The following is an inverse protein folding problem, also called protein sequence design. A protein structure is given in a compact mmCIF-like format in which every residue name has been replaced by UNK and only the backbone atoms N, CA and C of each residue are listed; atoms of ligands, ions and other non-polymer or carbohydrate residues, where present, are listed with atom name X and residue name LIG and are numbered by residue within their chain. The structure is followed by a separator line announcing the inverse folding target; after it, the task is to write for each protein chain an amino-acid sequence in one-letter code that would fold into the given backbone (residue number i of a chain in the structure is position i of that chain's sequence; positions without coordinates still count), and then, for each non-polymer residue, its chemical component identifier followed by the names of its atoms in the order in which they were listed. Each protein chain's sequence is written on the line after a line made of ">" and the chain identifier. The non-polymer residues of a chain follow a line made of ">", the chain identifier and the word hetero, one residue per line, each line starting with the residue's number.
data_IF_280263870043
#
_entry.id   IF_280263870043
#
_cell.length_a   1.000
_cell.length_b   1.000
_cell.length_c   1.000
_cell.angle_alpha   90.00
_cell.angle_beta   90.00
_cell.angle_gamma   90.00
#
_symmetry.space_group_name_H-M   'P 1'
#
loop_
_entity.id
_entity.type
_entity.pdbx_description
1 polymer ?
#
# COMPACT_ATOMS: atom_id res chain seq x y z
N UNK A 1 7.76 -3.09 23.84
CA UNK A 1 8.83 -2.43 22.20
C UNK A 1 9.31 -3.04 21.48
N UNK A 2 9.68 -4.15 21.74
CA UNK A 2 10.05 -5.10 21.10
C UNK A 2 8.85 -5.73 20.30
N UNK A 3 7.83 -6.84 21.32
CA UNK A 3 6.81 -7.37 20.94
C UNK A 3 5.47 -6.36 19.74
N UNK A 4 5.55 -5.21 19.70
CA UNK A 4 4.99 -4.35 19.05
C UNK A 4 5.42 -4.09 17.94
N UNK A 5 7.39 -3.87 17.75
CA UNK A 5 7.79 -3.89 16.44
C UNK A 5 7.10 -5.18 15.68
N UNK A 6 7.75 -6.10 16.28
CA UNK A 6 6.64 -7.41 15.10
C UNK A 6 5.17 -7.67 14.70
N UNK A 7 4.68 -7.01 15.80
CA UNK A 7 2.90 -6.73 15.12
C UNK A 7 2.80 -5.64 13.67
N UNK A 8 3.83 -4.77 14.08
CA UNK A 8 3.98 -3.86 13.12
C UNK A 8 4.72 -4.32 11.91
N UNK A 9 5.47 -5.34 12.01
CA UNK A 9 6.22 -6.00 11.07
C UNK A 9 5.37 -7.03 10.06
N UNK A 10 4.64 -8.13 10.89
CA UNK A 10 3.53 -8.75 10.30
C UNK A 10 2.42 -7.89 9.73
N UNK A 11 2.20 -7.11 10.17
CA UNK A 11 0.42 -6.03 9.93
C UNK A 11 1.36 -5.15 8.50
N UNK A 12 2.95 -5.05 8.19
CA UNK A 12 3.12 -4.36 6.89
C UNK A 12 3.05 -5.28 5.96
N UNK A 13 3.83 -6.73 6.08
CA UNK A 13 3.66 -8.67 5.17
C UNK A 13 2.40 -8.32 5.40
N UNK A 14 1.41 -8.69 6.26
CA UNK A 14 0.19 -8.50 5.87
C UNK A 14 -0.96 -7.59 4.72
N UNK A 15 -0.21 -5.99 4.76
CA UNK A 15 -0.50 -5.23 3.85
C UNK A 15 0.01 -5.31 2.57
N UNK A 16 1.04 -5.71 2.42
CA UNK A 16 1.23 -6.24 0.92
C UNK A 16 0.93 -7.00 0.50
N UNK A 17 0.74 -8.44 0.79
CA UNK A 17 -0.48 -9.39 0.24
C UNK A 17 -1.55 -8.77 -0.21
N UNK A 18 -1.99 -7.86 0.52
CA UNK A 18 -3.71 -7.08 0.35
C UNK A 18 -3.67 -5.99 -0.72
N UNK A 19 -2.59 -5.18 -0.82
CA UNK A 19 -2.14 -4.73 -1.76
C UNK A 19 -1.93 -5.05 -3.46
N UNK A 20 -1.13 -6.17 -3.32
CA UNK A 20 -0.83 -7.19 -5.11
C UNK A 20 0.63 -6.52 -5.41
N UNK A 21 1.07 -6.31 -4.71
CA UNK A 21 2.61 -5.86 -4.92
C UNK A 21 3.00 -7.02 -5.66
N UNK A 22 4.07 -6.82 -6.70
CA UNK A 22 4.89 -7.81 -7.69
C UNK A 22 5.85 -8.97 -6.80
N UNK A 23 5.97 -10.08 -6.38
CA UNK A 23 6.27 -10.77 -5.53
C UNK A 23 7.67 -11.70 -5.75
N UNK A 24 8.20 -10.97 -7.13
CA UNK A 24 9.43 -11.85 -7.15
C UNK A 24 10.40 -11.41 -6.70
N UNK A 25 10.25 -11.32 -5.38
CA UNK A 25 11.69 -10.97 -5.04
C UNK A 25 11.90 -11.95 -3.37
N UNK A 26 10.79 -12.89 -3.80
CA UNK A 26 10.59 -13.52 -2.12
C UNK A 26 10.86 -14.97 -2.26
N UNK A 27 11.16 -15.02 -3.72
CA UNK A 27 11.40 -16.69 -4.24
C UNK A 27 13.19 -17.01 -4.17
N UNK A 28 13.38 -17.76 -2.66
CA UNK A 28 14.17 -18.93 -2.58
C UNK A 28 13.14 -19.89 -2.37
N UNK A 29 13.09 -20.67 -3.83
CA UNK A 29 12.44 -21.47 -3.71
C UNK A 29 13.31 -23.15 -3.62
N UNK A 30 13.71 -23.20 -2.28
CA UNK A 30 14.66 -24.21 -2.19
C UNK A 30 13.86 -25.59 -2.23
N UNK A 31 14.46 -27.16 -2.39
CA UNK A 31 14.16 -28.36 -2.12
C UNK A 31 12.77 -28.92 -2.23
N UNK A 32 12.66 -29.21 -3.73
CA UNK A 32 11.73 -30.61 -3.88
C UNK A 32 12.23 -31.50 -3.23
N UNK A 33 11.93 -31.59 -2.13
CA UNK A 33 11.85 -33.22 -1.44
C UNK A 33 10.60 -34.18 -1.61
N UNK A 34 10.62 -35.11 -2.67
CA UNK A 34 9.79 -36.18 -2.56
C UNK A 34 9.84 -36.90 -1.30
N UNK A 35 8.40 -36.88 -0.88
CA UNK A 35 8.10 -37.98 0.49
C UNK A 35 8.17 -39.29 0.11
N UNK A 36 8.22 -40.60 1.20
CA UNK A 36 8.48 -41.78 0.89
C UNK A 36 7.21 -42.12 0.03
N UNK A 37 6.46 -41.68 0.01
CA UNK A 37 5.04 -42.47 -0.40
C UNK A 37 4.82 -41.91 -2.21
N UNK A 38 5.63 -41.60 -2.73
CA UNK A 38 5.76 -41.40 -4.55
C UNK A 38 4.26 -41.09 -4.75
N UNK A 39 3.71 -39.76 -4.02
CA UNK A 39 2.67 -39.14 -4.37
C UNK A 39 2.50 -37.48 -3.96
N UNK A 40 2.98 -36.67 -5.36
CA UNK A 40 2.80 -35.35 -5.34
C UNK A 40 1.30 -34.40 -4.67
N UNK A 41 1.31 -34.90 -3.52
CA UNK A 41 -0.06 -33.75 -2.87
C UNK A 41 1.40 -32.49 -3.06
N UNK A 42 1.04 -31.91 -4.21
CA UNK A 42 1.02 -30.38 -4.12
C UNK A 42 -0.20 -30.13 -4.13
N UNK A 43 -0.44 -29.75 -2.73
CA UNK A 43 -1.54 -28.65 -1.97
C UNK A 43 -1.31 -27.54 -2.98
N UNK A 44 -1.43 -26.87 -4.03
CA UNK A 44 -1.08 -26.05 -4.51
C UNK A 44 -2.32 -24.94 -4.16
N UNK A 45 -1.48 -24.47 -2.75
CA UNK A 45 -1.85 -23.13 -2.34
C UNK A 45 -1.22 -22.23 -3.46
N UNK A 46 -2.39 -21.24 -3.90
CA UNK A 46 -1.43 -20.17 -4.94
C UNK A 46 -0.07 -19.45 -3.66
N UNK A 47 0.78 -18.90 -4.34
CA UNK A 47 2.09 -18.08 -3.69
C UNK A 47 1.36 -17.01 -2.54
N UNK A 48 0.14 -16.86 -2.52
CA UNK A 48 -1.14 -15.78 -1.99
C UNK A 48 -1.37 -16.57 -0.55
N UNK A 49 -2.25 -17.67 -0.86
CA UNK A 49 -2.08 -18.34 0.31
C UNK A 49 -1.06 -19.06 1.33
N UNK A 50 0.31 -19.38 0.62
CA UNK A 50 1.02 -19.64 1.64
C UNK A 50 1.67 -18.03 2.55
N UNK A 51 1.69 -16.91 1.53
CA UNK A 51 2.03 -15.72 2.62
C UNK A 51 0.77 -15.97 3.31
N UNK A 52 -0.17 -15.77 3.23
CA UNK A 52 -1.01 -15.69 4.49
C UNK A 52 -1.02 -16.93 5.88
N UNK A 53 -0.79 -18.10 5.21
CA UNK A 53 -0.02 -19.31 6.30
C UNK A 53 0.81 -18.70 7.10
N UNK A 54 1.67 -18.10 6.34
CA UNK A 54 2.96 -17.50 6.75
C UNK A 54 2.91 -16.38 7.87
N UNK A 55 1.93 -15.60 7.27
CA UNK A 55 1.21 -14.53 8.90
C UNK A 55 0.57 -15.13 9.31
N UNK A 56 0.06 -15.96 9.17
CA UNK A 56 -0.49 -16.76 10.65
C UNK A 56 0.14 -17.70 11.23
N UNK A 57 1.20 -18.37 11.08
CA UNK A 57 2.13 -18.51 11.66
C UNK A 57 2.81 -18.10 12.62
N UNK A 58 3.30 -16.77 12.07
CA UNK A 58 4.43 -15.45 12.60
C UNK A 58 3.27 -14.77 13.52
N UNK A 59 2.39 -14.71 13.49
CA UNK A 59 1.49 -14.17 14.25
C UNK A 59 0.88 -15.14 15.71
N UNK A 60 0.93 -16.42 15.37
CA UNK A 60 0.64 -17.38 16.12
C UNK A 60 1.73 -17.46 17.29
N UNK A 61 2.86 -17.46 16.46
CA UNK A 61 4.12 -17.41 17.58
C UNK A 61 4.34 -16.17 18.26
N UNK A 62 4.15 -14.98 17.72
CA UNK A 62 4.33 -13.72 18.89
C UNK A 62 3.11 -14.00 19.75
N UNK A 63 2.09 -14.75 19.73
CA UNK A 63 0.96 -14.55 20.79
C UNK A 63 1.29 -15.93 21.76
N UNK A 64 2.29 -17.01 21.44
CA UNK A 64 2.88 -18.26 22.25
C UNK A 64 3.61 -17.65 22.68
N UNK A 65 4.89 -16.47 22.14
CA UNK A 65 5.66 -16.22 23.10
C UNK A 65 4.65 -15.08 24.38
N UNK A 66 4.20 -14.02 24.01
CA UNK A 66 3.20 -13.28 25.19
C UNK A 66 2.63 -14.23 26.52
N UNK A 67 1.68 -15.34 25.46
CA UNK A 67 0.89 -16.38 26.49
C UNK A 67 2.07 -16.94 27.70
N UNK A 68 3.10 -17.79 26.91
CA UNK A 68 3.92 -17.89 28.07
C UNK A 68 5.11 -16.75 29.06
N UNK A 69 4.66 -15.85 28.75
CA UNK A 69 5.32 -14.50 29.23
C UNK A 69 4.13 -13.87 30.23
N UNK A 70 3.47 -14.48 30.23
CA UNK A 70 2.33 -13.50 30.93
C UNK A 70 1.35 -14.39 31.54
N UNK A 71 1.45 -15.82 31.54
CA UNK A 71 0.88 -16.96 32.12
C UNK A 71 -0.79 -17.01 31.36
N UNK A 72 -0.90 -16.35 30.24
CA UNK A 72 -2.71 -16.01 30.04
C UNK A 72 -2.41 -16.82 28.80
N UNK A 73 -4.07 -17.13 28.94
CA UNK A 73 -4.57 -18.39 27.86
C UNK A 73 -4.35 -18.29 26.89
N UNK A 74 -3.58 -19.10 25.81
CA UNK A 74 -3.13 -18.75 24.27
C UNK A 74 -4.17 -18.32 23.79
N UNK A 75 -5.60 -18.69 23.68
CA UNK A 75 -6.39 -18.50 22.63
C UNK A 75 -6.85 -17.27 22.69
N UNK A 76 -7.15 -16.45 23.95
CA UNK A 76 -7.45 -15.22 24.23
C UNK A 76 -6.22 -14.19 24.14
N UNK A 77 -5.50 -14.44 24.13
CA UNK A 77 -3.94 -13.89 23.45
C UNK A 77 -3.72 -13.87 22.40
N UNK A 78 -4.07 -15.07 21.34
CA UNK A 78 -3.99 -15.08 19.89
C UNK A 78 -5.20 -14.45 19.23
N UNK A 79 -5.97 -13.98 19.99
CA UNK A 79 -6.91 -12.85 19.59
C UNK A 79 -6.91 -11.78 19.92
N UNK A 80 -6.07 -11.23 21.03
CA UNK A 80 -6.01 -9.94 21.09
C UNK A 80 -4.70 -9.60 20.09
N UNK A 81 -4.05 -10.56 19.68
CA UNK A 81 -2.78 -10.21 19.20
C UNK A 81 -3.12 -10.03 17.61
N UNK A 82 -3.97 -11.19 17.12
CA UNK A 82 -5.04 -10.67 16.00
C UNK A 82 -5.08 -9.36 15.58
N UNK A 83 -6.19 -8.92 16.33
CA UNK A 83 -7.01 -7.34 16.57
C UNK A 83 -5.89 -6.12 16.54
N UNK A 84 -4.92 -6.34 16.95
CA UNK A 84 -4.29 -5.38 17.47
C UNK A 84 -3.30 -5.28 15.93
N UNK A 85 -2.85 -6.52 15.16
CA UNK A 85 -2.03 -6.63 13.92
C UNK A 85 -3.07 -5.94 12.58
N UNK A 86 -4.68 -6.68 13.36
CA UNK A 86 -5.50 -6.34 12.17
C UNK A 86 -6.32 -4.56 12.31
N UNK A 87 -6.03 -3.95 13.36
CA UNK A 87 -6.10 -2.83 13.45
C UNK A 87 -4.15 -1.52 12.67
N UNK A 88 -3.35 -2.20 13.14
CA UNK A 88 -2.56 -1.99 12.24
C UNK A 88 -2.36 -2.09 10.74
N UNK A 89 -2.72 -3.21 10.23
CA UNK A 89 -2.99 -2.92 8.70
C UNK A 89 -4.16 -2.09 8.04
N UNK A 90 -5.12 -2.08 9.04
CA UNK A 90 -6.14 -1.03 8.50
C UNK A 90 -5.64 0.09 8.51
N UNK A 91 -4.92 0.56 9.63
CA UNK A 91 -3.89 1.62 9.32
C UNK A 91 -2.86 2.33 8.71
N UNK A 92 -2.40 0.80 7.91
CA UNK A 92 -1.36 0.81 6.92
C UNK A 92 -1.96 1.14 5.33
N UNK A 93 -2.84 0.27 5.43
CA UNK A 93 -3.57 0.38 4.27
C UNK A 93 -4.95 1.71 4.34
N UNK A 94 -5.09 2.40 5.18
CA UNK A 94 -6.18 3.76 5.25
C UNK A 94 -5.09 4.71 4.70
N UNK A 95 -3.78 4.67 4.64
CA UNK A 95 -2.81 5.52 4.32
C UNK A 95 -2.62 5.13 2.53
N UNK A 96 -2.43 3.70 2.04
CA UNK A 96 -2.66 3.56 1.11
C UNK A 96 -3.86 3.61 -0.09
N UNK A 97 -5.19 3.45 0.13
CA UNK A 97 -6.79 3.94 0.22
C UNK A 97 -7.22 4.93 0.73
N UNK A 98 -6.56 6.35 0.45
CA UNK A 98 -7.12 7.36 0.45
C UNK A 98 -7.86 7.62 -0.57
N UNK A 99 -9.55 7.95 -0.23
CA UNK A 99 -10.18 8.06 -1.27
C UNK A 99 -9.85 9.09 -2.44
N UNK A 100 -8.94 10.15 -2.04
CA UNK A 100 -8.62 10.94 -2.63
C UNK A 100 -7.03 11.24 -3.27
N UNK A 101 -6.92 9.32 -2.94
CA UNK A 101 -5.46 9.10 -3.76
C UNK A 101 -5.92 8.17 -5.19
N UNK A 102 -6.80 7.57 -5.06
CA UNK A 102 -7.44 6.78 -5.84
C UNK A 102 -7.34 7.46 -7.84
N UNK A 103 -7.67 8.81 -7.27
CA UNK A 103 -7.73 9.97 -8.35
C UNK A 103 -6.54 10.27 -8.77
N UNK A 104 -5.19 9.84 -8.66
CA UNK A 104 -3.80 10.49 -8.99
C UNK A 104 -3.07 8.94 -8.97
N UNK A 105 -2.40 9.52 -9.93
CA UNK A 105 -1.26 8.25 -10.93
C UNK A 105 -0.14 8.56 -10.50
N UNK A 106 0.46 7.61 -9.76
CA UNK A 106 2.43 7.74 -9.82
C UNK A 106 2.65 8.25 -10.60
N UNK A 107 3.73 9.41 -10.64
CA UNK A 107 4.86 9.07 -11.90
C UNK A 107 6.55 9.67 -11.40
N UNK A 108 6.81 9.08 -11.66
CA UNK A 108 8.31 9.16 -11.25
C UNK A 108 8.68 10.05 -12.23
N UNK A 109 9.71 11.19 -11.59
CA UNK A 109 10.49 12.09 -12.40
C UNK A 109 12.00 11.62 -11.97
N UNK A 110 12.65 11.82 -13.09
CA UNK A 110 13.99 10.86 -13.70
C UNK A 110 14.76 12.25 -13.99
N UNK A 111 16.44 12.19 -13.76
CA UNK A 111 16.96 13.05 -14.85
C UNK A 111 16.78 13.16 -16.02
N UNK A 112 16.03 12.43 -16.86
CA UNK A 112 15.95 12.31 -18.22
C UNK A 112 14.81 13.50 -18.33
N UNK A 113 13.41 13.10 -17.49
CA UNK A 113 12.68 14.10 -17.49
C UNK A 113 11.85 14.84 -17.32
N UNK A 114 12.99 15.85 -16.84
CA UNK A 114 12.50 17.21 -16.34
C UNK A 114 12.94 18.08 -17.25
N UNK A 115 13.39 17.97 -18.51
CA UNK A 115 13.11 18.88 -19.77
C UNK A 115 12.49 18.92 -20.90
N UNK A 116 10.64 18.11 -20.49
CA UNK A 116 9.82 18.25 -21.73
C UNK A 116 9.30 19.46 -21.48
N UNK A 117 10.10 20.25 -21.77
CA UNK A 117 9.47 22.38 -22.52
C UNK A 117 8.64 21.22 -24.04
N UNK A 118 7.00 21.32 -24.00
CA UNK A 118 6.03 21.17 -24.79
C UNK A 118 5.16 22.46 -24.17
N UNK A 119 5.15 23.10 -24.83
CA UNK A 119 3.84 23.58 -24.29
C UNK A 119 3.44 24.46 -23.16
N UNK A 120 3.98 25.14 -22.89
CA UNK A 120 4.03 25.94 -21.79
C UNK A 120 3.16 26.01 -20.36
N UNK A 121 3.14 24.73 -19.52
CA UNK A 121 2.22 24.34 -18.86
C UNK A 121 2.91 23.87 -17.50
N UNK A 122 3.92 24.22 -17.56
CA UNK A 122 5.21 24.05 -16.57
C UNK A 122 4.64 24.02 -15.04
N UNK A 123 4.20 23.13 -14.32
CA UNK A 123 4.28 22.48 -13.04
C UNK A 123 4.57 24.01 -12.06
N UNK A 124 2.86 24.23 -12.01
CA UNK A 124 2.83 25.21 -10.81
C UNK A 124 2.64 24.08 -10.07
N UNK A 125 3.05 23.85 -9.10
CA UNK A 125 2.89 23.03 -8.01
C UNK A 125 2.06 23.98 -6.48
N UNK A 126 1.26 23.93 -5.81
CA UNK A 126 0.12 24.13 -4.73
C UNK A 126 1.48 25.13 -4.18
N UNK A 127 2.84 24.45 -3.61
CA UNK A 127 3.68 25.40 -2.89
C UNK A 127 4.35 26.72 -3.43
N UNK A 128 4.08 26.59 -5.01
CA UNK A 128 5.16 27.37 -5.34
C UNK A 128 6.80 26.89 -5.80
N UNK A 129 7.31 26.23 -5.39
CA UNK A 129 8.48 25.30 -5.47
C UNK A 129 8.70 24.33 -6.85
N UNK A 130 9.60 24.70 -7.58
CA UNK A 130 10.35 23.68 -8.51
C UNK A 130 10.15 22.26 -7.82
N UNK A 131 9.77 21.09 -9.01
CA UNK A 131 9.66 19.59 -8.58
C UNK A 131 11.00 19.60 -8.91
N UNK A 132 11.84 18.14 -8.10
CA UNK A 132 13.23 17.73 -8.55
C UNK A 132 13.14 16.59 -8.50
N UNK A 133 14.20 16.00 -9.59
CA UNK A 133 14.15 14.65 -9.64
C UNK A 133 14.41 13.99 -8.32
N UNK A 134 14.05 12.70 -8.74
CA UNK A 134 13.77 11.71 -6.96
C UNK A 134 12.10 12.45 -5.98
N UNK A 135 11.76 13.34 -6.24
CA UNK A 135 10.57 13.97 -5.73
C UNK A 135 9.19 12.87 -5.86
N UNK A 136 8.58 12.93 -4.87
CA UNK A 136 7.64 11.39 -5.37
C UNK A 136 6.59 12.62 -5.77
N UNK A 137 6.34 12.86 -6.89
CA UNK A 137 4.84 13.42 -7.88
C UNK A 137 3.81 12.35 -8.16
N UNK A 138 2.64 13.43 -8.01
CA UNK A 138 1.18 12.49 -8.10
C UNK A 138 0.70 12.99 -9.79
N UNK A 139 0.11 12.70 -10.43
CA UNK A 139 -0.85 13.10 -11.32
C UNK A 139 -2.21 12.95 -11.55
N UNK A 140 -3.29 14.14 -11.71
CA UNK A 140 -4.52 13.84 -11.76
C UNK A 140 -4.76 13.35 -13.31
N UNK A 141 -6.21 13.28 -12.91
CA UNK A 141 -6.51 12.79 -14.61
C UNK A 141 -6.65 13.20 -15.44
N UNK A 142 -6.38 14.68 -15.10
CA UNK A 142 -6.68 15.67 -16.13
C UNK A 142 -4.70 16.19 -16.24
N UNK A 143 -4.12 15.53 -15.88
CA UNK A 143 -2.38 15.11 -16.82
C UNK A 143 -1.42 16.20 -15.88
N UNK A 144 -2.37 17.35 -15.12
CA UNK A 144 -1.55 17.92 -13.86
C UNK A 144 -0.87 17.32 -12.66
N UNK A 145 0.48 17.61 -12.81
CA UNK A 145 1.61 16.95 -11.74
C UNK A 145 1.63 17.68 -10.89
N UNK A 146 1.62 16.91 -9.62
CA UNK A 146 1.97 17.88 -8.49
C UNK A 146 3.05 17.10 -7.26
N UNK A 147 3.58 17.60 -6.80
CA UNK A 147 4.10 16.82 -5.06
C UNK A 147 2.81 16.39 -4.79
N UNK A 148 3.51 15.02 -3.95
CA UNK A 148 2.59 14.00 -3.66
C UNK A 148 1.94 14.78 -2.16
N UNK A 149 2.71 15.21 -1.23
CA UNK A 149 2.14 16.31 -0.33
C UNK A 149 1.34 17.26 -0.40
N UNK A 150 1.77 18.15 -1.86
CA UNK A 150 1.00 19.09 -1.54
C UNK A 150 -0.73 18.94 -2.25
N UNK A 151 -0.71 17.72 -3.16
CA UNK A 151 -1.70 17.57 -3.86
C UNK A 151 -2.62 17.02 -2.34
N UNK A 152 -2.42 16.13 -1.78
CA UNK A 152 -2.52 15.50 -1.22
C UNK A 152 -3.62 16.64 0.27
N UNK A 153 -2.51 17.70 0.76
CA UNK A 153 -3.25 18.99 0.98
C UNK A 153 -4.29 19.33 0.51
N UNK A 154 -3.94 19.74 -0.42
CA UNK A 154 -5.20 21.02 -1.68
C UNK A 154 -7.02 19.34 -1.54
N UNK A 155 -6.30 18.26 -1.81
CA UNK A 155 -7.20 16.65 -1.63
C UNK A 155 -8.40 16.92 -0.77
N UNK A 156 -7.70 16.71 0.48
CA UNK A 156 -8.64 16.81 1.70
C UNK A 156 -9.54 18.13 2.15
N UNK A 157 -9.29 19.46 0.95
CA UNK A 157 -9.83 20.44 1.20
C UNK A 157 -11.31 20.15 0.24
N UNK A 158 -10.32 20.24 -0.83
CA UNK A 158 -11.20 20.35 -2.24
C UNK A 158 -10.75 18.98 -3.43
N UNK A 159 -11.83 18.32 -3.85
CA UNK A 159 -11.43 16.80 -4.64
C UNK A 159 -11.55 17.56 -6.32
N UNK A 160 -10.96 18.75 -6.51
CA UNK A 160 -10.86 19.04 -7.98
C UNK A 160 -9.58 19.94 -8.33
N UNK A 161 -8.89 19.95 -9.33
CA UNK A 161 -7.53 20.31 -10.07
C UNK A 161 -7.69 21.54 -9.63
N UNK A 162 -6.26 22.20 -8.90
CA UNK A 162 -6.05 23.40 -8.55
C UNK A 162 -5.64 24.02 -9.96
N UNK A 163 -5.29 23.70 -11.09
CA UNK A 163 -5.00 24.00 -12.21
C UNK A 163 -6.28 24.12 -12.76
N UNK A 164 -6.80 23.08 -13.10
CA UNK A 164 -8.15 23.13 -14.35
C UNK A 164 -9.34 22.84 -13.63
N UNK A 165 -9.67 22.58 -12.49
CA UNK A 165 -11.04 22.38 -11.61
C UNK A 165 -11.68 21.25 -12.03
N UNK A 166 -10.60 20.47 -12.83
CA UNK A 166 -11.12 19.03 -12.99
C UNK A 166 -11.70 18.42 -11.91
N UNK A 167 -12.75 17.81 -11.92
CA UNK A 167 -13.08 17.03 -10.79
C UNK A 167 -13.48 15.71 -11.31
N UNK A 168 -12.39 14.41 -10.62
CA UNK A 168 -12.63 13.13 -11.03
C UNK A 168 -13.84 12.55 -10.93
N UNK A 169 -14.52 12.97 -10.07
CA UNK A 169 -16.32 12.81 -9.39
C UNK A 169 -17.42 13.01 -10.03
N UNK A 170 -17.02 14.27 -11.09
CA UNK A 170 -17.96 14.42 -12.03
C UNK A 170 -18.55 13.42 -12.94
N UNK A 171 -20.10 13.59 -12.51
CA UNK A 171 -20.81 12.22 -13.72
C UNK A 171 -20.51 13.07 -15.15
N UNK A 172 -20.33 12.68 -16.20
CA UNK A 172 -19.88 12.87 -17.97
C UNK A 172 -21.55 13.78 -18.23
N UNK A 173 -22.53 13.79 -17.40
CA UNK A 173 -23.37 14.34 -18.10
C UNK A 173 -24.19 15.23 -17.56
N UNK A 174 -23.68 16.05 -16.44
CA UNK A 174 -23.88 17.36 -16.17
C UNK A 174 -23.58 18.61 -17.19
N UNK A 175 -22.95 18.79 -18.19
CA UNK A 175 -22.20 19.82 -18.85
C UNK A 175 -22.82 19.93 -19.77
N UNK A 176 -24.07 19.71 -20.07
CA UNK A 176 -25.18 20.06 -21.33
C UNK A 176 -26.29 20.90 -20.80
N UNK A 177 -26.44 21.77 -19.76
CA UNK A 177 -27.74 22.44 -19.26
C UNK A 177 -27.35 23.86 -19.02
N UNK A 178 -26.66 24.39 -19.53
CA UNK A 178 -26.60 26.31 -19.00
C UNK A 178 -25.91 27.06 -20.03
#
# INVERSE_FOLDING_TARGET
>A
MEQDQQELQIAIAAAEILNGDDYSTVFDVGSEEENQWGGFVTCQLTTREHMYAKVGGMTAELAMSRAKETGRDFRAVLEETQLKIRVKVAKILAKTIHPDLEVLKKVFVDDNNVDQEKDGENVWGICQDEIKAEEDVRAMYCNHSFHCECIYKWLNEKMVCPLCRYCPMEDPKKAQDS
#
